data_IF_438074786143
#
_entry.id   IF_438074786143
#
_cell.length_a   1.000
_cell.length_b   1.000
_cell.length_c   1.000
_cell.angle_alpha   90.00
_cell.angle_beta   90.00
_cell.angle_gamma   90.00
#
_symmetry.space_group_name_H-M   'P 1'
#
loop_
_entity.id
_entity.type
_entity.pdbx_description
1 polymer ?
#
# COMPACT_ATOMS: atom_id res chain seq x y z
N UNK A 1 -7.60 15.34 18.15
CA UNK A 1 -6.87 13.89 17.77
C UNK A 1 -5.87 13.88 17.43
N UNK A 2 -4.57 13.98 17.55
CA UNK A 2 -3.09 14.38 16.17
C UNK A 2 -2.65 12.92 16.55
N UNK A 3 -3.49 11.66 16.83
CA UNK A 3 -2.40 10.58 17.14
C UNK A 3 -2.80 9.29 16.15
N UNK A 4 -2.86 9.40 14.87
CA UNK A 4 -2.32 8.88 14.44
C UNK A 4 -1.78 9.42 12.82
N UNK A 5 -0.68 10.19 13.53
CA UNK A 5 0.19 10.51 12.11
C UNK A 5 1.41 10.06 11.95
N UNK A 6 1.32 9.53 10.94
CA UNK A 6 2.32 8.91 9.97
C UNK A 6 3.37 10.14 9.76
N UNK A 7 3.41 11.53 9.62
CA UNK A 7 4.12 12.36 8.62
C UNK A 7 5.29 12.80 9.51
N UNK A 8 5.32 12.75 10.99
CA UNK A 8 6.72 13.46 12.01
C UNK A 8 7.51 11.95 12.31
N UNK A 9 7.05 10.85 11.84
CA UNK A 9 7.58 9.33 12.09
C UNK A 9 8.36 8.90 11.22
N UNK A 10 8.20 9.45 9.74
CA UNK A 10 8.30 8.98 8.82
C UNK A 10 10.38 9.39 8.38
N UNK A 11 10.54 10.19 9.11
CA UNK A 11 12.20 10.95 8.95
C UNK A 11 13.07 11.01 10.41
N UNK A 12 12.46 10.13 11.55
CA UNK A 12 13.35 10.02 12.83
C UNK A 12 13.35 8.40 12.67
N UNK A 13 12.71 7.44 12.39
CA UNK A 13 12.81 6.19 12.84
C UNK A 13 12.33 5.72 11.23
N UNK A 14 12.02 5.83 10.09
CA UNK A 14 11.94 5.13 9.25
C UNK A 14 12.44 6.07 8.05
N UNK A 15 13.05 5.11 6.97
CA UNK A 15 13.47 5.96 5.96
C UNK A 15 13.30 5.14 4.75
N UNK A 16 12.19 5.50 3.64
CA UNK A 16 11.82 4.82 2.17
C UNK A 16 11.02 3.92 2.74
N UNK A 17 9.89 3.64 4.34
CA UNK A 17 9.41 2.65 4.10
C UNK A 17 10.02 1.51 4.97
N UNK A 18 11.15 1.54 5.57
CA UNK A 18 12.18 0.32 6.22
C UNK A 18 12.56 1.03 7.89
N UNK A 19 12.75 0.37 8.90
CA UNK A 19 12.82 0.84 10.38
C UNK A 19 14.19 0.85 10.06
N UNK A 20 14.43 2.52 10.56
CA UNK A 20 15.94 2.76 10.65
C UNK A 20 16.36 2.86 12.24
N UNK A 21 15.15 3.00 12.76
CA UNK A 21 16.13 3.86 13.98
C UNK A 21 14.89 2.55 14.95
N UNK A 22 15.24 1.34 15.93
CA UNK A 22 13.84 0.50 16.31
C UNK A 22 13.65 1.11 17.71
N UNK A 23 14.65 1.57 18.79
CA UNK A 23 14.13 2.68 19.62
C UNK A 23 12.94 3.43 19.70
N UNK A 24 13.25 4.42 18.30
CA UNK A 24 12.06 5.01 18.45
C UNK A 24 10.96 4.67 17.64
N UNK A 25 11.13 3.65 16.79
CA UNK A 25 9.82 3.05 16.54
C UNK A 25 8.93 2.73 17.39
N UNK A 26 9.64 1.78 18.00
CA UNK A 26 9.34 1.31 19.53
C UNK A 26 8.35 2.70 20.75
N UNK A 27 9.06 3.83 20.46
CA UNK A 27 8.05 4.66 20.95
C UNK A 27 7.06 5.61 20.62
N UNK A 28 7.14 5.28 19.00
CA UNK A 28 6.03 5.88 17.91
C UNK A 28 4.67 4.66 18.43
N UNK A 29 5.53 3.23 18.51
CA UNK A 29 4.36 2.65 18.26
C UNK A 29 3.11 2.21 19.29
N UNK A 30 4.21 2.47 21.09
CA UNK A 30 3.95 2.35 22.44
C UNK A 30 2.66 3.97 22.53
N UNK A 31 3.02 5.06 21.95
CA UNK A 31 2.40 6.23 21.91
C UNK A 31 0.77 5.78 21.25
N UNK A 32 0.76 5.41 20.22
CA UNK A 32 -0.11 5.33 19.21
C UNK A 32 -1.49 4.45 19.47
N UNK A 33 -0.39 3.16 20.57
CA UNK A 33 -1.16 2.04 21.05
C UNK A 33 -1.71 2.77 22.93
N UNK A 34 -1.10 3.35 23.47
CA UNK A 34 -1.85 3.60 24.48
C UNK A 34 -2.85 4.90 24.22
N UNK A 35 -2.73 5.87 22.95
CA UNK A 35 -4.22 6.53 22.97
C UNK A 35 -5.01 6.13 22.03
N UNK A 36 -4.65 4.93 21.44
CA UNK A 36 -6.24 4.07 20.91
C UNK A 36 -6.93 3.37 21.85
N UNK A 37 -6.14 2.64 23.29
CA UNK A 37 -6.54 1.95 23.75
C UNK A 37 -6.96 2.90 24.78
N UNK A 38 -6.80 4.53 25.16
CA UNK A 38 -7.35 5.46 25.82
C UNK A 38 -8.92 5.79 25.28
N UNK A 39 -9.26 5.59 24.03
CA UNK A 39 -9.99 6.57 23.25
C UNK A 39 -10.76 5.06 23.30
N UNK A 40 -10.87 3.89 22.62
CA UNK A 40 -11.32 2.44 22.51
C UNK A 40 -12.08 1.75 24.49
N UNK A 41 -11.59 2.35 25.38
CA UNK A 41 -11.54 1.53 26.44
C UNK A 41 -11.16 0.15 26.41
N UNK A 42 -10.68 -0.09 25.85
CA UNK A 42 -10.10 -1.96 25.82
C UNK A 42 -8.08 -2.04 25.26
N UNK A 43 -8.26 -3.00 25.91
CA UNK A 43 -6.32 -4.06 25.84
C UNK A 43 -6.15 -4.38 24.38
N UNK A 44 -5.58 -4.05 23.57
CA UNK A 44 -5.26 -4.27 22.56
C UNK A 44 -3.89 -5.30 22.42
N UNK A 45 -4.08 -6.22 22.11
CA UNK A 45 -3.04 -7.56 21.91
C UNK A 45 -2.67 -7.91 20.77
N UNK A 46 -3.55 -8.20 19.68
CA UNK A 46 -2.99 -8.21 18.09
C UNK A 46 -2.79 -7.30 17.25
N UNK A 47 -2.73 -7.39 16.85
CA UNK A 47 -2.07 -6.34 15.29
C UNK A 47 -2.14 -6.67 14.02
N UNK A 48 -2.57 -5.92 12.93
CA UNK A 48 -2.12 -6.07 11.68
C UNK A 48 -0.99 -5.41 10.96
N UNK A 49 0.15 -5.51 10.53
CA UNK A 49 0.92 -3.97 10.22
C UNK A 49 1.17 -3.95 8.93
N UNK A 50 0.99 -3.20 8.33
CA UNK A 50 1.31 -2.95 7.04
C UNK A 50 3.25 -2.95 6.26
N UNK A 51 3.03 -3.53 5.81
CA UNK A 51 4.93 -3.21 4.86
C UNK A 51 4.99 -2.69 3.36
N UNK A 52 5.66 -1.66 3.26
CA UNK A 52 6.00 -0.88 2.00
C UNK A 52 7.91 -1.12 2.29
N UNK A 53 8.25 -0.43 1.29
CA UNK A 53 9.82 -0.06 0.97
C UNK A 53 10.09 -0.47 -0.41
N UNK A 54 11.79 0.15 -0.87
CA UNK A 54 12.30 -0.19 -1.67
C UNK A 54 12.65 -1.66 -2.12
N UNK A 55 12.44 -2.56 -1.17
CA UNK A 55 12.82 -4.11 -0.96
C UNK A 55 11.98 -5.43 -0.69
N UNK A 56 10.63 -4.49 -1.35
CA UNK A 56 9.41 -5.36 -1.71
C UNK A 56 9.50 -5.41 -3.66
N UNK A 57 9.71 -6.87 -3.87
CA UNK A 57 9.32 -7.19 -5.08
C UNK A 57 7.99 -8.06 -5.28
N UNK A 58 7.84 -8.14 -6.34
CA UNK A 58 6.82 -9.03 -6.98
C UNK A 58 7.47 -10.06 -8.76
N UNK A 59 6.75 -10.50 -8.79
CA UNK A 59 6.80 -11.64 -10.17
C UNK A 59 5.51 -12.33 -10.07
N UNK A 60 4.89 -12.58 -11.44
CA UNK A 60 4.23 -13.48 -11.65
C UNK A 60 4.54 -15.04 -12.16
N UNK A 61 3.89 -15.80 -11.47
CA UNK A 61 3.90 -17.08 -11.23
C UNK A 61 2.85 -17.99 -11.95
N UNK A 62 3.16 -18.98 -12.33
CA UNK A 62 1.99 -20.26 -13.31
C UNK A 62 2.44 -21.48 -12.74
N UNK A 63 1.23 -21.89 -12.18
CA UNK A 63 1.41 -23.90 -11.30
C UNK A 63 0.76 -24.72 -12.95
N UNK A 64 1.12 -25.63 -12.81
CA UNK A 64 -0.41 -26.95 -13.46
C UNK A 64 0.12 -27.64 -12.69
N UNK A 65 -1.52 -28.82 -13.06
CA UNK A 65 -1.22 -29.85 -12.49
C UNK A 65 -2.63 -30.75 -13.15
N UNK A 66 -2.10 -31.97 -13.63
CA UNK A 66 -2.84 -32.75 -13.89
C UNK A 66 -4.36 -33.54 -12.97
N UNK A 67 -5.33 -33.52 -13.35
CA UNK A 67 -6.34 -33.61 -12.40
C UNK A 67 -6.87 -35.19 -12.45
N UNK A 68 -6.83 -36.01 -11.27
CA UNK A 68 -7.14 -37.21 -10.92
C UNK A 68 -8.09 -37.81 -11.38
N UNK A 69 -8.94 -37.67 -10.53
CA UNK A 69 -10.16 -38.40 -11.23
C UNK A 69 -11.44 -37.41 -11.90
N UNK A 70 -10.80 -36.85 -12.93
CA UNK A 70 -11.69 -35.53 -14.23
C UNK A 70 -12.90 -34.68 -13.23
N UNK A 71 -12.48 -34.40 -11.80
CA UNK A 71 -13.00 -33.57 -11.31
C UNK A 71 -11.76 -32.74 -10.17
N UNK A 72 -12.04 -31.47 -10.14
CA UNK A 72 -11.18 -30.65 -9.57
C UNK A 72 -11.08 -31.18 -7.72
N UNK A 73 -10.52 -31.50 -7.04
CA UNK A 73 -10.41 -32.07 -5.64
C UNK A 73 -9.65 -30.89 -5.29
N UNK A 74 -9.72 -30.92 -3.43
CA UNK A 74 -9.13 -29.87 -3.13
C UNK A 74 -7.65 -30.32 -2.99
N UNK A 75 -6.88 -31.31 -2.91
CA UNK A 75 -5.44 -31.76 -3.60
C UNK A 75 -5.27 -31.09 -4.63
N UNK A 76 -6.20 -31.26 -5.51
CA UNK A 76 -5.21 -30.61 -6.38
C UNK A 76 -5.25 -29.26 -6.77
N UNK A 77 -6.27 -28.58 -6.48
CA UNK A 77 -5.93 -27.06 -5.69
C UNK A 77 -4.79 -27.07 -5.10
N UNK A 78 -4.51 -27.66 -4.16
CA UNK A 78 -3.20 -27.35 -2.89
C UNK A 78 -1.94 -27.77 -3.68
N UNK A 79 -1.96 -28.69 -4.82
CA UNK A 79 -0.86 -29.23 -5.55
C UNK A 79 -0.69 -27.88 -6.70
N UNK A 80 -1.21 -27.60 -7.28
CA UNK A 80 -1.17 -26.08 -8.16
C UNK A 80 -0.58 -25.49 -7.80
N UNK A 81 -1.22 -24.79 -6.57
CA UNK A 81 -0.19 -23.71 -5.76
C UNK A 81 0.82 -24.16 -4.98
N UNK A 82 1.32 -24.99 -4.55
CA UNK A 82 2.98 -25.74 -4.66
C UNK A 82 3.73 -25.61 -5.92
N UNK A 83 3.06 -25.68 -7.30
CA UNK A 83 3.70 -25.65 -8.08
C UNK A 83 3.99 -24.22 -8.21
N UNK A 84 3.04 -23.53 -8.44
CA UNK A 84 2.89 -22.26 -8.44
C UNK A 84 3.92 -21.42 -7.62
N UNK A 85 4.07 -21.93 -6.34
CA UNK A 85 5.05 -21.17 -5.43
C UNK A 85 6.69 -21.67 -5.32
N UNK A 86 6.58 -23.03 -6.47
CA UNK A 86 8.22 -23.49 -6.34
C UNK A 86 8.90 -22.58 -7.00
N UNK A 87 9.20 -21.13 -6.74
CA UNK A 87 10.17 -20.20 -7.10
C UNK A 87 11.43 -20.38 -6.44
N UNK A 88 12.98 -19.60 -7.06
CA UNK A 88 13.81 -19.57 -6.09
C UNK A 88 13.86 -18.21 -6.13
N UNK A 89 13.83 -17.50 -4.83
CA UNK A 89 14.21 -16.25 -4.23
C UNK A 89 15.72 -16.02 -3.90
N UNK A 90 16.12 -15.12 -3.79
CA UNK A 90 17.46 -14.72 -3.18
C UNK A 90 17.19 -15.11 -1.76
N UNK A 91 18.64 -15.48 -1.13
CA UNK A 91 18.69 -15.75 0.30
C UNK A 91 18.09 -15.03 1.48
N UNK A 92 18.62 -13.74 1.36
CA UNK A 92 18.06 -12.47 2.05
C UNK A 92 16.17 -12.10 1.92
N UNK A 93 15.57 -13.07 0.93
CA UNK A 93 13.97 -12.75 0.67
C UNK A 93 13.27 -13.58 1.30
N UNK A 94 12.18 -13.36 1.45
CA UNK A 94 11.15 -14.55 1.65
C UNK A 94 9.59 -13.57 1.09
N UNK A 95 8.83 -14.79 0.84
CA UNK A 95 7.25 -14.71 0.42
C UNK A 95 6.86 -13.70 1.73
N UNK A 96 5.96 -12.90 0.97
CA UNK A 96 4.97 -12.19 1.74
C UNK A 96 3.63 -12.54 1.77
N UNK A 97 3.27 -12.60 0.15
CA UNK A 97 2.23 -12.77 -0.26
C UNK A 97 1.94 -13.92 -1.16
N UNK A 98 1.09 -14.45 -1.67
CA UNK A 98 1.04 -15.58 -2.66
C UNK A 98 -0.58 -15.19 -3.33
N UNK A 99 -0.95 -14.65 -4.36
CA UNK A 99 -2.00 -13.66 -4.83
C UNK A 99 -2.53 -14.16 -5.95
N UNK A 100 -4.06 -15.00 -5.51
CA UNK A 100 -4.37 -15.81 -6.62
C UNK A 100 -4.95 -14.62 -7.67
N UNK A 101 -4.42 -14.77 -9.20
CA UNK A 101 -4.96 -14.24 -10.21
C UNK A 101 -6.19 -14.48 -10.94
N UNK A 102 -6.27 -16.30 -11.26
CA UNK A 102 -7.00 -16.94 -12.06
C UNK A 102 -6.88 -18.50 -11.82
N UNK A 103 -7.81 -19.11 -12.03
CA UNK A 103 -7.68 -20.92 -12.54
C UNK A 103 -8.07 -20.52 -13.90
N UNK A 104 -7.35 -21.66 -14.61
CA UNK A 104 -7.65 -22.43 -15.55
C UNK A 104 -7.84 -23.87 -15.51
N UNK A 105 -9.26 -24.09 -16.54
CA UNK A 105 -9.55 -25.33 -16.45
C UNK A 105 -9.61 -25.78 -17.59
N UNK A 106 -8.44 -26.81 -18.29
CA UNK A 106 -8.17 -27.09 -19.58
C UNK A 106 -8.13 -26.08 -20.42
N UNK A 107 -9.05 -25.27 -21.80
CA UNK A 107 -8.59 -24.20 -22.15
C UNK A 107 -9.86 -23.05 -21.62
N UNK A 108 -10.55 -23.45 -20.69
CA UNK A 108 -11.47 -22.31 -19.74
C UNK A 108 -10.66 -21.39 -19.04
N UNK A 109 -10.40 -20.23 -18.99
CA UNK A 109 -10.29 -19.18 -18.22
C UNK A 109 -11.11 -18.45 -17.30
N UNK A 110 -10.49 -17.88 -16.27
CA UNK A 110 -10.87 -17.03 -15.37
C UNK A 110 -12.04 -17.17 -14.51
N UNK A 111 -11.50 -18.83 -14.42
CA UNK A 111 -12.30 -19.38 -12.96
C UNK A 111 -11.44 -18.72 -11.80
N UNK A 112 -12.53 -18.61 -11.15
CA UNK A 112 -12.30 -17.77 -9.47
C UNK A 112 -12.22 -18.99 -8.06
N UNK A 113 -13.57 -20.08 -8.49
CA UNK A 113 -13.42 -21.66 -7.79
C UNK A 113 -13.60 -22.87 -8.57
N UNK A 114 -12.48 -23.25 -8.66
CA UNK A 114 -12.56 -24.70 -9.39
C UNK A 114 -12.95 -25.96 -9.06
N UNK A 115 -13.32 -25.69 -7.62
CA UNK A 115 -13.72 -27.03 -6.74
C UNK A 115 -14.76 -27.51 -6.99
N UNK A 116 -14.72 -28.84 -7.39
CA UNK A 116 -15.72 -29.52 -7.84
C UNK A 116 -16.28 -29.45 -9.77
N UNK A 117 -15.38 -28.12 -10.07
CA UNK A 117 -15.02 -28.67 -11.81
C UNK A 117 -14.80 -29.59 -12.27
N UNK A 118 -15.84 -30.30 -13.58
CA UNK A 118 -15.25 -31.58 -14.30
C UNK A 118 -13.59 -30.90 -15.58
N UNK A 119 -12.92 -31.53 -15.47
CA UNK A 119 -11.93 -31.61 -15.96
C UNK A 119 -10.54 -31.64 -15.96
N UNK A 120 -9.49 -31.57 -16.51
CA UNK A 120 -8.11 -32.65 -16.65
C UNK A 120 -7.07 -32.40 -16.19
N UNK A 121 -6.82 -30.66 -17.01
CA UNK A 121 -5.56 -29.69 -16.89
C UNK A 121 -6.10 -28.55 -15.42
N UNK A 122 -5.46 -28.77 -14.59
CA UNK A 122 -6.11 -27.41 -13.63
C UNK A 122 -4.86 -26.80 -13.69
N UNK A 123 -4.95 -25.18 -14.09
CA UNK A 123 -4.06 -24.28 -13.84
C UNK A 123 -4.03 -23.07 -12.66
N UNK A 124 -2.70 -22.54 -12.05
CA UNK A 124 -3.27 -21.35 -11.66
C UNK A 124 -2.39 -20.33 -12.11
N UNK A 125 -2.79 -19.14 -12.14
CA UNK A 125 -1.77 -18.01 -11.89
C UNK A 125 -2.11 -17.14 -10.94
N UNK A 126 -0.59 -16.77 -10.09
CA UNK A 126 -0.46 -15.97 -9.03
C UNK A 126 0.26 -15.05 -9.15
N UNK A 127 0.13 -14.09 -8.24
CA UNK A 127 1.05 -12.59 -8.09
C UNK A 127 1.85 -13.16 -6.80
N UNK A 128 3.30 -13.29 -6.83
CA UNK A 128 3.78 -13.34 -5.75
C UNK A 128 4.40 -12.25 -5.33
N UNK A 129 4.57 -11.68 -3.96
CA UNK A 129 5.34 -10.64 -3.48
C UNK A 129 6.10 -11.36 -2.29
N UNK A 130 7.54 -10.93 -2.69
CA UNK A 130 8.36 -11.15 -1.89
C UNK A 130 9.33 -9.41 -0.93
N UNK A 131 9.61 -10.09 -0.07
CA UNK A 131 10.17 -8.79 0.56
C UNK A 131 11.38 -9.37 1.24
N UNK A 132 12.54 -8.26 1.56
CA UNK A 132 13.78 -8.70 2.65
C UNK A 132 13.22 -9.00 4.29
N UNK A 133 13.86 -10.22 4.31
CA UNK A 133 13.54 -11.39 5.75
C UNK A 133 14.09 -9.73 6.86
N UNK A 134 15.12 -8.95 6.85
CA UNK A 134 15.57 -8.08 7.87
C UNK A 134 14.49 -7.04 7.80
N UNK A 135 14.10 -7.14 7.20
CA UNK A 135 12.54 -5.63 7.12
C UNK A 135 11.50 -6.02 7.66
N UNK A 136 11.02 -7.02 7.85
CA UNK A 136 9.86 -7.97 7.97
C UNK A 136 10.01 -8.06 9.27
N UNK A 137 11.08 -8.94 9.61
CA UNK A 137 11.71 -8.92 11.26
C UNK A 137 11.93 -7.88 11.87
N UNK A 138 12.63 -7.07 11.69
CA UNK A 138 12.35 -5.37 12.31
C UNK A 138 10.92 -5.07 12.96
N UNK A 139 10.22 -5.38 12.13
CA UNK A 139 8.89 -4.32 11.99
C UNK A 139 8.67 -5.54 13.25
N UNK A 140 8.45 -6.92 12.79
CA UNK A 140 7.85 -7.65 14.22
C UNK A 140 8.35 -7.47 15.37
N UNK A 141 9.89 -7.66 15.45
CA UNK A 141 10.33 -7.17 16.82
C UNK A 141 10.07 -5.73 17.86
N UNK A 142 10.29 -4.96 16.80
CA UNK A 142 9.40 -3.30 17.29
C UNK A 142 7.88 -3.82 18.27
N UNK A 143 7.55 -4.30 17.07
CA UNK A 143 6.10 -4.49 17.47
C UNK A 143 6.29 -5.93 18.98
N UNK A 144 6.45 -6.65 19.09
CA UNK A 144 6.60 -7.49 19.94
C UNK A 144 7.16 -7.03 21.10
N UNK A 145 8.16 -5.65 21.35
CA UNK A 145 8.68 -5.09 22.23
C UNK A 145 7.62 -4.48 22.94
N UNK A 146 6.44 -4.02 22.20
CA UNK A 146 5.66 -3.36 22.68
C UNK A 146 4.84 -4.57 23.77
N UNK A 147 5.03 -5.29 23.78
CA UNK A 147 3.83 -6.50 24.47
C UNK A 147 2.71 -6.98 23.17
N UNK A 148 3.15 -6.77 22.29
CA UNK A 148 1.22 -6.85 21.05
C UNK A 148 2.18 -8.40 20.27
N UNK A 149 1.09 -9.03 19.75
CA UNK A 149 1.75 -9.92 18.55
C UNK A 149 0.98 -9.40 17.58
N UNK A 150 1.68 -9.91 16.09
CA UNK A 150 1.36 -9.87 14.79
C UNK A 150 0.21 -10.94 14.26
N UNK A 151 -0.55 -10.27 13.89
CA UNK A 151 -1.71 -11.06 13.12
C UNK A 151 -1.09 -11.25 11.93
N UNK A 152 -0.75 -10.71 10.95
CA UNK A 152 -0.29 -10.51 10.08
C UNK A 152 0.22 -9.39 9.51
N UNK A 153 1.22 -9.90 8.09
CA UNK A 153 2.09 -8.72 7.79
C UNK A 153 1.07 -8.49 5.92
N UNK A 154 0.83 -6.94 6.36
CA UNK A 154 0.01 -7.13 4.66
C UNK A 154 0.89 -6.03 3.99
N UNK A 155 1.16 -6.20 3.06
CA UNK A 155 1.55 -5.05 1.91
C UNK A 155 0.33 -4.11 1.63
N UNK A 156 1.22 -2.66 2.23
CA UNK A 156 0.33 -1.54 2.08
C UNK A 156 -0.74 -1.34 1.39
N UNK A 157 -0.18 -1.39 -0.33
CA UNK A 157 -1.28 -0.90 -1.47
C UNK A 157 -2.58 -2.19 -1.44
N UNK A 158 -1.90 -3.36 -0.36
CA UNK A 158 -3.31 -4.45 -0.78
C UNK A 158 -4.17 -3.64 0.45
N UNK A 159 -3.68 -3.19 1.30
CA UNK A 159 -4.81 -2.41 2.40
C UNK A 159 -5.40 -1.42 2.26
N UNK A 160 -4.76 -0.41 1.44
CA UNK A 160 -5.25 0.81 1.21
C UNK A 160 -6.30 0.25 -0.06
N UNK A 161 -5.82 -0.71 -0.95
CA UNK A 161 -7.01 -1.01 -1.91
C UNK A 161 -8.55 -1.38 -1.74
N UNK A 162 -8.30 -2.28 -0.60
CA UNK A 162 -9.21 -2.34 0.45
C UNK A 162 -10.15 -1.19 1.27
N UNK A 163 -9.42 -0.01 1.46
CA UNK A 163 -10.29 1.04 2.10
C UNK A 163 -10.78 2.00 0.84
N UNK A 164 -10.14 2.16 -0.44
CA UNK A 164 -10.31 3.41 -1.21
C UNK A 164 -11.20 2.92 -2.67
N UNK A 165 -11.13 1.46 -3.15
CA UNK A 165 -11.59 0.86 -4.12
C UNK A 165 -12.98 0.18 -4.42
N UNK A 166 -13.57 0.83 -5.30
CA UNK A 166 -15.00 0.36 -5.23
C UNK A 166 -14.64 -1.29 -6.16
N UNK A 167 -16.02 -2.43 -6.04
CA UNK A 167 -16.12 -3.27 -6.58
C UNK A 167 -15.79 -3.54 -8.00
N UNK A 168 -16.56 -2.20 -8.69
CA UNK A 168 -16.34 -2.37 -10.22
C UNK A 168 -15.47 -1.55 -10.51
N UNK A 169 -14.81 -0.63 -9.75
CA UNK A 169 -13.51 -0.46 -9.82
C UNK A 169 -12.22 -1.45 -10.27
N UNK A 170 -12.26 -2.54 -9.54
CA UNK A 170 -11.48 -3.37 -9.30
C UNK A 170 -12.09 -4.75 -10.37
N UNK A 171 -13.23 -4.91 -10.70
CA UNK A 171 -13.73 -5.99 -11.74
C UNK A 171 -13.46 -5.07 -13.13
N UNK A 172 -13.41 -3.99 -13.79
CA UNK A 172 -13.23 -3.28 -14.41
C UNK A 172 -11.59 -3.22 -14.67
N UNK A 173 -10.92 -2.76 -14.26
CA UNK A 173 -9.24 -2.77 -14.05
C UNK A 173 -9.30 -1.42 -13.48
N UNK A 174 -8.38 -1.02 -12.63
CA UNK A 174 -8.21 0.34 -12.09
C UNK A 174 -6.47 0.21 -11.15
N UNK A 175 -5.37 0.86 -11.50
CA UNK A 175 -4.35 1.13 -10.72
C UNK A 175 -4.50 2.34 -9.59
N UNK A 176 -4.39 1.31 -8.33
CA UNK A 176 -4.05 2.39 -7.27
C UNK A 176 -2.85 2.86 -6.88
N UNK A 177 -2.41 3.98 -6.32
CA UNK A 177 -1.47 4.74 -6.10
C UNK A 177 -1.28 5.43 -5.04
N UNK A 178 -1.05 4.90 -4.12
CA UNK A 178 -0.64 5.53 -3.05
C UNK A 178 1.06 6.01 -2.35
N UNK A 179 0.29 7.49 -1.87
CA UNK A 179 1.47 8.38 -2.13
C UNK A 179 1.64 8.86 -0.93
N UNK A 180 2.57 7.97 -0.06
CA UNK A 180 2.99 8.14 0.71
C UNK A 180 4.14 9.17 1.56
N UNK A 181 5.42 9.36 2.40
CA UNK A 181 5.95 10.07 2.64
C UNK A 181 6.94 9.73 2.24
N UNK A 182 7.85 8.60 2.11
CA UNK A 182 8.88 7.54 1.61
C UNK A 182 9.40 7.10 0.34
N UNK A 183 7.76 6.51 0.31
CA UNK A 183 7.12 5.68 -0.64
C UNK A 183 6.08 6.03 -1.09
N UNK A 184 5.53 5.89 -2.53
CA UNK A 184 4.89 5.75 -3.60
C UNK A 184 4.49 4.06 -3.94
N UNK A 185 3.53 3.42 -4.11
CA UNK A 185 2.79 2.04 -4.12
C UNK A 185 1.99 1.90 -4.75
N UNK A 186 1.93 1.40 -5.88
CA UNK A 186 1.43 0.44 -6.78
C UNK A 186 1.15 -0.17 -6.96
N UNK A 187 -0.62 -0.50 -7.01
CA UNK A 187 -1.10 -1.87 -7.58
C UNK A 187 -1.92 -1.40 -8.89
N UNK A 188 -1.85 -2.87 -9.51
CA UNK A 188 -2.55 -2.70 -10.48
C UNK A 188 -3.54 -4.18 -10.18
N UNK A 189 -4.89 -3.63 -10.20
CA UNK A 189 -5.97 -4.51 -9.95
C UNK A 189 -6.90 -4.99 -11.39
N UNK A 190 -7.59 -6.09 -11.58
CA UNK A 190 -8.26 -6.27 -12.47
C UNK A 190 -9.03 -7.36 -12.72
N UNK A 191 -10.34 -7.55 -12.69
CA UNK A 191 -11.12 -8.87 -12.59
C UNK A 191 -11.21 -9.42 -11.17
N UNK A 192 -11.12 -8.07 -10.15
CA UNK A 192 -11.33 -8.23 -8.71
C UNK A 192 -9.79 -8.84 -8.51
N UNK A 193 -8.67 -9.01 -8.87
CA UNK A 193 -7.56 -9.79 -8.44
C UNK A 193 -6.03 -9.16 -8.42
N UNK A 194 -5.54 -8.95 -7.89
CA UNK A 194 -4.25 -8.24 -8.31
C UNK A 194 -3.17 -8.47 -9.30
N UNK A 195 -2.80 -7.83 -10.51
CA UNK A 195 -2.30 -8.28 -11.66
C UNK A 195 -1.02 -7.91 -11.56
N UNK A 196 -0.78 -6.32 -10.71
CA UNK A 196 0.72 -6.20 -10.25
C UNK A 196 1.04 -5.10 -9.42
N UNK A 197 2.37 -4.85 -8.81
CA UNK A 197 2.65 -4.32 -7.62
C UNK A 197 4.12 -3.86 -8.02
N UNK A 198 4.13 -2.95 -7.73
CA UNK A 198 5.77 -2.28 -7.67
C UNK A 198 5.54 -0.75 -6.42
N UNK A 199 6.78 -0.45 -6.06
CA UNK A 199 7.15 0.64 -5.11
C UNK A 199 8.34 1.35 -6.06
N UNK A 200 7.79 2.65 -5.96
CA UNK A 200 9.05 4.03 -6.05
C UNK A 200 9.11 4.33 -4.92
N UNK A 201 10.60 4.24 -4.67
CA UNK A 201 11.49 5.31 -3.51
C UNK A 201 11.40 6.98 -3.55
N UNK A 202 10.22 6.99 -4.08
CA UNK A 202 10.23 8.76 -4.41
C UNK A 202 8.59 9.35 -3.51
N UNK A 203 8.50 9.86 -2.77
CA UNK A 203 7.39 10.28 -2.55
C UNK A 203 7.51 11.64 -1.64
N UNK A 204 6.27 12.15 -1.06
CA UNK A 204 6.21 13.36 0.11
C UNK A 204 7.67 14.24 0.31
N UNK A 205 8.73 13.23 1.04
CA UNK A 205 9.70 13.79 1.07
C UNK A 205 10.69 14.15 0.11
N UNK A 206 10.87 13.62 -0.62
CA UNK A 206 11.69 14.71 -1.41
C UNK A 206 11.20 15.86 -2.04
N UNK A 207 9.78 15.42 -2.20
CA UNK A 207 8.97 17.36 -2.46
C UNK A 207 9.69 18.16 -1.13
N UNK A 208 9.41 17.56 -0.16
CA UNK A 208 10.06 18.50 0.74
C UNK A 208 11.70 18.92 0.93
N UNK A 209 11.97 18.52 0.49
CA UNK A 209 13.80 18.18 0.68
C UNK A 209 14.17 19.21 -0.36
N UNK A 210 12.99 18.86 -1.55
CA UNK A 210 13.39 20.10 -2.70
C UNK A 210 12.88 21.57 -2.18
N UNK A 211 12.18 21.74 -1.53
CA UNK A 211 11.51 23.25 -1.10
C UNK A 211 12.26 23.77 0.36
N UNK A 212 12.93 22.76 1.02
CA UNK A 212 14.27 23.06 1.86
C UNK A 212 15.16 23.53 1.11
N UNK A 213 15.70 22.48 0.26
CA UNK A 213 16.58 23.19 -0.54
C UNK A 213 16.59 24.61 -1.22
N UNK A 214 15.60 24.54 -1.79
CA UNK A 214 15.37 25.67 -2.67
C UNK A 214 15.31 26.97 -2.36
N UNK A 215 14.64 27.03 -0.91
CA UNK A 215 14.23 28.30 -0.26
C UNK A 215 15.24 28.22 1.35
N UNK A 216 16.32 27.37 0.80
CA UNK A 216 16.98 27.12 2.21
C UNK A 216 16.67 27.25 3.70
N UNK A 217 15.58 26.68 4.12
CA UNK A 217 14.23 26.46 5.12
C UNK A 217 14.89 25.42 5.92
N UNK A 218 14.68 25.16 6.94
CA UNK A 218 15.13 23.91 8.19
C UNK A 218 13.45 22.87 7.09
N UNK A 219 14.08 21.51 7.11
CA UNK A 219 13.04 21.06 6.95
C UNK A 219 11.87 20.92 7.63
N UNK A 220 11.25 20.90 8.62
CA UNK A 220 10.24 21.17 9.07
C UNK A 220 9.12 22.47 8.98
N UNK A 221 9.80 23.22 8.59
CA UNK A 221 9.24 24.23 8.33
C UNK A 221 8.62 23.96 6.50
N UNK A 222 9.62 23.97 5.94
CA UNK A 222 9.59 23.08 4.26
C UNK A 222 8.31 22.06 4.07
N UNK A 223 7.90 21.10 5.33
CA UNK A 223 7.17 20.40 5.49
C UNK A 223 5.63 21.04 5.21
N UNK A 224 6.10 21.76 6.65
CA UNK A 224 4.35 22.96 7.21
C UNK A 224 4.14 23.76 5.70
N UNK A 225 5.03 24.23 5.28
CA UNK A 225 4.97 24.87 3.70
C UNK A 225 4.10 24.20 2.65
N UNK A 226 4.61 22.79 2.46
CA UNK A 226 4.16 22.15 1.21
C UNK A 226 2.47 21.59 1.57
N UNK A 227 2.18 21.25 2.98
CA UNK A 227 1.34 20.99 3.32
C UNK A 227 -0.09 22.17 3.62
N UNK A 228 0.28 22.97 3.59
CA UNK A 228 -0.19 24.62 4.11
C UNK A 228 -0.85 25.02 2.74
N UNK A 229 0.51 25.26 2.00
CA UNK A 229 0.54 26.39 0.64
C UNK A 229 0.60 25.62 -0.86
N UNK A 230 1.33 24.24 -0.74
CA UNK A 230 1.63 23.42 -2.18
C UNK A 230 0.57 23.14 -2.90
N UNK A 231 1.19 23.41 -4.17
CA UNK A 231 0.30 22.86 -5.62
C UNK A 231 1.47 22.20 -6.27
N UNK A 232 0.39 21.33 -6.60
CA UNK A 232 1.52 20.06 -8.10
C UNK A 232 1.49 20.90 -9.46
N UNK A 233 0.53 21.68 -9.63
CA UNK A 233 -0.04 22.80 -10.79
C UNK A 233 0.57 24.50 -10.49
N UNK A 234 1.13 25.02 -11.42
CA UNK A 234 1.45 26.52 -11.30
C UNK A 234 0.40 27.34 -11.81
N UNK A 235 -0.79 27.08 -12.03
CA UNK A 235 -1.73 27.66 -12.45
C UNK A 235 -2.84 27.78 -11.53
N UNK A 236 -3.26 26.91 -10.71
CA UNK A 236 -3.74 26.51 -9.62
C UNK A 236 -2.90 27.43 -7.91
N UNK A 237 -1.42 28.12 -8.06
CA UNK A 237 -0.93 28.88 -7.56
C UNK A 237 -1.33 30.06 -7.21
N UNK A 238 -1.63 31.11 -6.56
CA UNK A 238 -1.87 32.56 -6.59
C UNK A 238 -0.31 33.13 -6.41
N UNK A 239 -0.48 34.25 -7.29
CA UNK A 239 0.86 35.05 -8.03
C UNK A 239 1.11 36.16 -6.28
N UNK A 240 -1.18 36.50 -6.15
CA UNK A 240 -0.65 37.32 -5.07
C UNK A 240 -0.25 37.08 -3.20
N UNK A 241 -0.92 35.93 -3.26
CA UNK A 241 -0.80 35.04 -2.05
C UNK A 241 1.33 35.19 -1.87
N UNK A 242 1.27 35.74 -1.03
CA UNK A 242 2.60 35.70 -0.23
C UNK A 242 2.64 35.09 1.04
N UNK A 243 3.44 34.03 0.81
CA UNK A 243 3.77 33.38 2.21
C UNK A 243 5.24 33.74 2.96
N UNK A 244 5.63 33.40 4.52
CA UNK A 244 7.09 33.55 4.92
C UNK A 244 7.44 32.96 5.34
N UNK A 245 8.76 32.37 4.84
CA UNK A 245 10.02 31.15 4.90
C UNK A 245 10.90 31.63 6.00
N UNK A 246 10.84 30.57 7.33
CA UNK A 246 11.99 30.89 7.77
C UNK A 246 13.43 30.58 7.20
N UNK A 247 14.48 31.05 7.37
CA UNK A 247 16.01 30.82 6.82
C UNK A 247 16.88 29.54 8.30
N UNK A 248 17.11 28.92 7.99
CA UNK A 248 18.23 27.89 8.45
C UNK A 248 18.93 28.28 9.24
N UNK A 249 19.70 29.77 8.07
CA UNK A 249 20.18 31.14 9.04
C UNK A 249 19.79 32.00 10.21
N UNK A 250 18.99 31.78 10.61
CA UNK A 250 18.34 32.88 11.78
C UNK A 250 17.82 34.10 11.12
N UNK A 251 18.12 34.38 9.99
CA UNK A 251 17.87 36.03 9.60
C UNK A 251 16.60 36.00 9.30
N UNK A 252 16.25 37.55 8.73
CA UNK A 252 14.55 37.82 9.02
C UNK A 252 13.57 36.63 7.51
N UNK A 253 12.73 36.46 7.89
CA UNK A 253 12.00 35.19 6.82
C UNK A 253 11.82 36.05 5.42
N UNK A 254 12.29 35.06 4.58
CA UNK A 254 12.20 35.33 3.14
C UNK A 254 11.03 35.19 2.50
N UNK A 255 10.14 36.36 1.85
CA UNK A 255 8.73 36.48 0.98
C UNK A 255 9.07 35.62 -0.16
N UNK A 256 7.88 34.89 -0.56
CA UNK A 256 7.86 34.29 -1.89
C UNK A 256 6.21 34.12 -2.28
N UNK A 257 6.16 33.83 -3.20
CA UNK A 257 4.78 33.39 -3.77
C UNK A 257 4.27 31.90 -3.78
N UNK A 258 3.23 31.77 -3.80
CA UNK A 258 2.63 30.37 -3.26
C UNK A 258 3.08 29.58 -5.30
N UNK A 259 2.79 30.42 -6.27
CA UNK A 259 3.54 30.62 -7.82
C UNK A 259 4.87 29.67 -7.62
N UNK A 260 5.75 30.76 -6.91
CA UNK A 260 7.42 30.13 -6.73
C UNK A 260 7.33 29.04 -6.23
N UNK A 261 6.52 28.70 -5.33
CA UNK A 261 6.68 27.31 -4.17
C UNK A 261 6.56 26.49 -5.24
N UNK A 262 5.38 26.19 -5.86
CA UNK A 262 4.89 25.76 -6.85
C UNK A 262 5.50 25.30 -8.18
N UNK A 263 6.47 25.76 -8.76
CA UNK A 263 7.63 26.10 -9.55
C UNK A 263 8.30 24.73 -8.90
N UNK A 264 8.89 24.98 -7.89
CA UNK A 264 9.73 24.13 -7.32
C UNK A 264 9.05 22.49 -7.15
N UNK A 265 7.98 22.31 -6.57
CA UNK A 265 6.99 21.31 -6.36
C UNK A 265 6.83 20.30 -7.78
N UNK A 266 6.21 21.48 -8.79
CA UNK A 266 5.41 20.46 -10.00
C UNK A 266 6.60 19.64 -10.55
N UNK A 267 7.50 20.09 -10.75
CA UNK A 267 8.78 19.16 -11.35
C UNK A 267 8.87 17.81 -11.05
N UNK A 268 8.87 17.84 -9.34
CA UNK A 268 9.37 17.04 -8.90
C UNK A 268 7.76 15.95 -9.07
N UNK A 269 6.26 16.16 -8.82
CA UNK A 269 5.18 16.01 -9.16
C UNK A 269 5.80 15.12 -9.82
N UNK A 270 5.76 15.52 -11.58
CA UNK A 270 5.94 15.41 -12.84
C UNK A 270 6.82 14.18 -12.78
N UNK A 271 7.90 14.00 -12.27
CA UNK A 271 9.01 13.26 -11.98
C UNK A 271 8.50 11.79 -11.38
N UNK A 272 7.57 12.05 -10.60
CA UNK A 272 6.99 10.88 -9.95
C UNK A 272 5.91 10.48 -10.68
N UNK A 273 4.74 11.26 -11.42
CA UNK A 273 3.89 10.64 -12.29
C UNK A 273 4.50 9.55 -13.30
N UNK A 274 5.56 10.60 -13.94
CA UNK A 274 6.25 9.83 -15.34
C UNK A 274 7.05 8.40 -14.93
N UNK A 275 7.10 8.38 -13.66
CA UNK A 275 7.53 6.80 -13.05
C UNK A 275 6.61 6.45 -13.06
N UNK A 276 5.76 6.41 -12.56
CA UNK A 276 4.53 5.61 -12.41
C UNK A 276 3.72 5.20 -13.67
N UNK A 277 3.92 6.02 -15.04
CA UNK A 277 3.77 5.91 -16.16
C UNK A 277 4.59 4.97 -16.64
N UNK A 278 5.80 4.84 -16.66
CA UNK A 278 6.74 4.28 -17.35
C UNK A 278 6.82 2.93 -16.56
N UNK A 279 6.04 2.29 -14.99
CA UNK A 279 5.81 1.29 -14.52
C UNK A 279 4.37 0.92 -15.12
N UNK A 280 3.12 1.73 -15.67
CA UNK A 280 2.44 1.12 -15.91
C UNK A 280 2.51 0.31 -17.12
N UNK A 281 3.54 1.27 -18.01
CA UNK A 281 3.79 0.39 -19.35
C UNK A 281 4.52 -0.51 -19.18
N UNK A 282 5.31 -1.05 -18.12
CA UNK A 282 6.22 -2.01 -17.89
C UNK A 282 5.54 -3.26 -17.59
N UNK A 283 4.42 -2.77 -17.08
CA UNK A 283 3.68 -4.28 -16.45
C UNK A 283 2.87 -4.58 -17.78
N UNK A 284 2.97 -4.02 -18.51
CA UNK A 284 2.06 -4.57 -19.93
C UNK A 284 0.34 -4.31 -20.23
N UNK A 285 -0.12 -3.51 -18.57
CA UNK A 285 -1.53 -3.54 -18.11
C UNK A 285 -1.89 -2.16 -18.20
N UNK A 286 -1.69 -1.22 -18.84
CA UNK A 286 -2.29 -0.09 -18.77
C UNK A 286 -3.12 -0.23 -19.79
N UNK A 287 -3.60 -1.21 -21.14
CA UNK A 287 -4.68 -0.75 -21.90
C UNK A 287 -6.20 -1.79 -20.70
N UNK A 288 -5.91 -2.15 -20.14
CA UNK A 288 -6.69 -3.15 -19.21
C UNK A 288 -7.24 -2.12 -17.74
N UNK A 289 -6.61 -1.14 -17.78
CA UNK A 289 -7.15 -0.15 -16.46
C UNK A 289 -8.12 0.89 -17.29
N UNK A 290 -9.57 0.24 -17.57
CA UNK A 290 -10.69 1.48 -17.91
C UNK A 290 -11.46 2.15 -16.72
N UNK A 291 -11.09 1.36 -15.47
CA UNK A 291 -11.22 2.86 -14.50
C UNK A 291 -10.15 3.88 -13.97
N UNK A 292 -9.07 3.91 -14.88
CA UNK A 292 -7.92 4.97 -14.89
C UNK A 292 -7.49 4.40 -13.17
N UNK A 293 -6.89 5.82 -12.89
CA UNK A 293 -5.91 5.68 -11.90
C UNK A 293 -6.60 6.48 -10.40
N UNK A 294 -6.61 6.07 -9.30
CA UNK A 294 -6.71 6.26 -7.72
C UNK A 294 -5.63 6.74 -7.64
N UNK A 295 -5.33 7.79 -7.01
CA UNK A 295 -4.46 8.42 -5.80
C UNK A 295 -4.59 8.67 -4.73
N UNK A 296 -3.93 8.04 -3.53
CA UNK A 296 -4.31 8.02 -2.18
C UNK A 296 -2.87 8.23 -1.49
N UNK A 297 -3.08 8.04 -0.27
CA UNK A 297 -1.92 8.32 0.46
C UNK A 297 -1.85 9.95 1.22
N UNK A 298 -0.78 10.44 2.06
CA UNK A 298 -0.68 11.94 2.50
C UNK A 298 -0.83 13.09 1.81
N UNK A 299 0.39 12.47 0.30
CA UNK A 299 0.96 13.82 -0.24
C UNK A 299 -0.18 13.60 -1.69
N UNK A 300 -1.28 12.41 -1.55
CA UNK A 300 -2.24 12.82 -2.78
C UNK A 300 -3.06 14.20 -2.94
N UNK A 301 -3.38 14.51 -1.04
CA UNK A 301 -4.27 15.57 -0.94
C UNK A 301 -3.62 17.28 -1.41
N UNK A 302 -2.09 16.88 -2.06
CA UNK A 302 -1.79 18.35 -2.22
C UNK A 302 -2.47 18.80 -3.62
N UNK A 303 -3.02 20.28 -3.35
CA UNK A 303 -3.53 20.78 -4.19
C UNK A 303 -3.27 20.65 -6.07
N UNK A 304 -4.23 19.78 -6.72
CA UNK A 304 -3.48 19.98 -8.36
C UNK A 304 -2.90 18.57 -8.72
N UNK A 305 -2.87 17.67 -7.95
CA UNK A 305 -2.62 15.99 -7.82
C UNK A 305 -3.31 15.92 -9.27
N UNK A 306 -4.34 15.82 -9.08
CA UNK A 306 -5.57 14.94 -9.99
C UNK A 306 -5.44 15.48 -11.07
N UNK A 307 -5.66 16.80 -11.30
CA UNK A 307 -5.31 17.52 -12.77
C UNK A 307 -3.45 17.49 -13.43
N UNK A 308 -2.66 17.29 -12.60
CA UNK A 308 -1.42 16.75 -13.01
C UNK A 308 -1.70 15.48 -13.24
N UNK A 309 -1.80 14.43 -12.93
CA UNK A 309 -2.71 13.50 -13.19
C UNK A 309 -2.91 13.22 -14.27
N UNK A 310 -4.00 13.69 -14.15
CA UNK A 310 -4.94 13.43 -15.34
C UNK A 310 -4.24 13.62 -17.09
N UNK A 311 -3.13 14.81 -16.97
CA UNK A 311 -2.30 15.12 -17.71
C UNK A 311 -1.32 14.49 -18.02
N UNK A 312 -1.03 14.28 -17.42
CA UNK A 312 0.73 13.19 -17.40
C UNK A 312 -0.04 11.78 -17.98
N UNK A 313 -1.02 10.86 -17.36
CA UNK A 313 -1.34 9.87 -17.20
C UNK A 313 -2.43 9.26 -18.80
N UNK A 314 -2.71 11.19 -19.11
CA UNK A 314 -3.74 10.81 -20.34
C UNK A 314 -4.90 9.71 -19.53
N UNK A 315 -5.29 9.44 -18.72
CA UNK A 315 -6.20 8.89 -18.13
C UNK A 315 -6.93 9.81 -17.11
N UNK A 316 -8.41 9.37 -17.00
CA UNK A 316 -9.09 9.50 -15.53
C UNK A 316 -8.11 9.01 -14.09
N UNK A 317 -8.34 10.27 -13.50
CA UNK A 317 -7.53 10.56 -12.11
C UNK A 317 -8.75 11.36 -10.84
N UNK A 318 -8.79 10.12 -10.03
CA UNK A 318 -9.68 10.30 -8.87
C UNK A 318 -8.66 10.19 -7.68
N UNK A 319 -9.01 11.27 -6.90
CA UNK A 319 -8.15 10.93 -4.83
C UNK A 319 -9.45 9.47 -4.38
N UNK A 320 -8.37 8.71 -4.02
CA UNK A 320 -8.88 7.21 -3.26
C UNK A 320 -9.02 7.34 -1.76
N UNK A 321 -10.76 8.15 -1.33
CA UNK A 321 -10.85 8.42 0.51
C UNK A 321 -11.12 6.95 0.46
N UNK A 322 -11.47 6.32 2.13
CA UNK A 322 -11.59 5.44 2.54
C UNK A 322 -13.09 5.40 2.58
N UNK A 323 -13.96 4.80 2.63
CA UNK A 323 -15.13 3.83 2.26
C UNK A 323 -15.65 2.96 3.41
N UNK A 324 -16.60 3.02 3.34
CA UNK A 324 -17.72 2.01 4.26
C UNK A 324 -16.88 1.83 5.55
N UNK A 325 -17.12 2.53 5.93
CA UNK A 325 -16.30 2.91 7.56
C UNK A 325 -17.13 3.91 8.27
N UNK A 326 -17.48 3.27 9.58
CA UNK A 326 -18.48 3.79 10.28
C UNK A 326 -17.34 5.09 11.81
N UNK A 327 -17.39 6.07 12.04
CA UNK A 327 -16.60 6.30 12.46
C UNK A 327 -16.85 8.32 12.63
N UNK A 328 -15.67 8.84 13.30
CA UNK A 328 -15.33 10.34 12.82
C UNK A 328 -14.71 10.23 11.21
N UNK A 329 -16.54 11.29 10.91
CA UNK A 329 -16.49 11.38 9.25
C UNK A 329 -15.10 11.73 8.59
N UNK A 330 -14.74 13.07 9.25
CA UNK A 330 -13.41 14.07 8.89
C UNK A 330 -11.93 13.13 9.58
N UNK A 331 -11.66 12.26 9.76
CA UNK A 331 -10.49 11.46 9.95
C UNK A 331 -10.77 10.44 9.14
N UNK A 332 -11.94 9.47 8.87
CA UNK A 332 -12.06 8.34 8.44
C UNK A 332 -11.87 8.89 6.64
N UNK A 333 -12.51 9.73 6.33
CA UNK A 333 -12.84 10.46 4.41
C UNK A 333 -11.47 10.97 4.35
N UNK A 334 -9.92 10.32 5.05
CA UNK A 334 -8.79 11.08 4.84
C UNK A 334 -8.15 10.44 3.91
N UNK A 335 -7.41 10.54 2.58
CA UNK A 335 -6.28 9.92 1.95
C UNK A 335 -5.33 9.03 2.61
N UNK A 336 -4.98 9.80 3.53
CA UNK A 336 -3.70 9.36 4.72
C UNK A 336 -4.09 8.27 5.83
N UNK A 337 -5.15 7.79 5.78
CA UNK A 337 -5.55 6.75 6.49
C UNK A 337 -5.97 5.45 6.21
N UNK A 338 -6.06 5.35 4.11
CA UNK A 338 -6.30 4.48 3.78
C UNK A 338 -5.39 3.51 3.96
N UNK A 339 -4.27 3.17 4.45
CA UNK A 339 -3.43 1.96 4.96
C UNK A 339 -4.31 1.57 5.91
N UNK A 340 -4.37 2.05 7.18
CA UNK A 340 -4.34 2.17 8.26
C UNK A 340 -5.98 1.39 8.44
N UNK A 341 -7.11 2.40 7.55
CA UNK A 341 -8.12 1.92 7.48
C UNK A 341 -8.59 0.25 6.72
N UNK A 342 -7.59 0.06 5.66
CA UNK A 342 -7.45 -1.41 5.04
C UNK A 342 -7.38 -2.21 6.00
N UNK A 343 -6.10 -2.03 6.62
CA UNK A 343 -6.05 -3.12 7.57
C UNK A 343 -6.81 -3.83 8.90
N UNK A 344 -7.16 -2.51 9.17
CA UNK A 344 -8.78 -2.71 9.49
C UNK A 344 -9.41 -3.28 9.19
N UNK A 345 -10.21 -2.92 8.08
CA UNK A 345 -11.44 -3.51 7.17
C UNK A 345 -10.60 -5.34 7.13
N UNK A 346 -9.56 -5.37 6.42
CA UNK A 346 -9.02 -6.75 6.61
C UNK A 346 -9.24 -7.87 7.59
N UNK A 347 -8.72 -7.28 8.97
CA UNK A 347 -8.66 -8.16 9.83
C UNK A 347 -10.33 -8.25 10.54
N UNK A 348 -11.31 -7.32 10.16
CA UNK A 348 -12.31 -7.82 10.75
C UNK A 348 -13.26 -8.61 10.18
N UNK A 349 -12.55 -8.45 8.58
CA UNK A 349 -13.52 -9.47 7.24
C UNK A 349 -12.91 -11.19 7.79
N UNK A 350 -11.53 -10.99 8.31
CA UNK A 350 -10.84 -12.56 9.02
C UNK A 350 -11.81 -12.78 9.52
N UNK A 351 -12.07 -12.13 10.73
CA UNK A 351 -12.84 -12.75 12.32
C UNK A 351 -14.17 -12.73 11.46
N UNK A 352 -14.93 -12.27 11.07
CA UNK A 352 -15.90 -13.26 10.45
C UNK A 352 -16.30 -13.83 9.95
N UNK A 353 -15.55 -14.06 8.78
CA UNK A 353 -15.08 -15.20 8.14
C UNK A 353 -14.74 -16.46 8.77
N UNK A 354 -13.73 -16.05 9.98
CA UNK A 354 -13.00 -17.29 11.19
C UNK A 354 -14.65 -17.72 11.65
N UNK A 355 -15.61 -16.50 12.42
CA UNK A 355 -16.66 -17.32 12.53
C UNK A 355 -17.97 -17.88 12.21
N UNK A 356 -17.67 -17.57 10.98
CA UNK A 356 -18.66 -17.95 9.88
C UNK A 356 -18.24 -19.92 9.56
N UNK A 357 -16.73 -20.37 9.68
CA UNK A 357 -16.15 -20.93 9.37
C UNK A 357 -16.60 -22.54 10.46
N UNK A 358 -16.76 -21.72 11.78
CA UNK A 358 -16.89 -22.81 13.04
C UNK A 358 -18.33 -23.95 12.43
N UNK A 359 -19.05 -23.52 11.32
CA UNK A 359 -19.87 -24.42 10.93
C UNK A 359 -19.75 -24.54 9.53
N UNK A 360 -18.31 -24.55 8.55
CA UNK A 360 -18.14 -25.22 7.18
C UNK A 360 -16.55 -24.50 7.12
N UNK A 361 -15.64 -26.03 7.48
CA UNK A 361 -14.75 -25.93 7.69
C UNK A 361 -13.89 -25.61 5.51
N UNK A 362 -13.45 -24.88 5.35
CA UNK A 362 -13.73 -24.71 4.10
C UNK A 362 -12.13 -23.67 4.35
N UNK A 363 -11.76 -24.02 3.24
CA UNK A 363 -9.74 -23.88 2.44
C UNK A 363 -9.67 -22.88 2.40
N UNK A 364 -9.92 -21.90 2.69
CA UNK A 364 -9.46 -20.22 2.36
C UNK A 364 -8.24 -20.15 3.72
N UNK A 365 -8.90 -20.92 4.95
CA UNK A 365 -8.03 -20.59 6.30
C UNK A 365 -7.10 -21.02 6.20
N UNK A 366 -6.57 -22.23 5.54
CA UNK A 366 -5.80 -23.33 5.27
C UNK A 366 -4.49 -23.01 4.79
N UNK A 367 -5.00 -22.22 3.09
CA UNK A 367 -4.01 -21.45 2.38
C UNK A 367 -2.91 -20.34 3.21
N UNK A 368 -4.26 -19.66 3.75
CA UNK A 368 -3.55 -18.24 4.42
C UNK A 368 -2.51 -18.98 6.00
N UNK A 369 -3.16 -20.03 6.69
CA UNK A 369 -2.75 -20.84 7.64
C UNK A 369 -1.27 -21.40 7.24
N UNK A 370 -0.81 -22.27 6.08
CA UNK A 370 0.00 -22.41 5.96
C UNK A 370 1.25 -21.22 5.97
N UNK A 371 1.01 -20.09 5.38
CA UNK A 371 1.99 -19.23 5.34
C UNK A 371 1.62 -18.45 6.57
N UNK A 372 1.20 -18.69 7.50
CA UNK A 372 1.16 -18.92 9.88
C UNK A 372 2.36 -19.29 10.36
N UNK A 373 2.00 -21.02 9.57
CA UNK A 373 2.52 -22.00 10.36
C UNK A 373 3.92 -21.62 9.68
N UNK A 374 4.67 -21.48 8.55
CA UNK A 374 5.64 -20.59 8.33
C UNK A 374 6.32 -19.83 9.72
N UNK A 375 5.34 -18.86 9.67
CA UNK A 375 6.04 -17.65 10.36
C UNK A 375 5.84 -18.16 11.77
N UNK A 376 4.95 -19.00 12.71
CA UNK A 376 4.94 -19.19 13.68
C UNK A 376 6.20 -20.57 14.11
N UNK A 377 7.10 -21.23 13.17
CA UNK A 377 7.63 -21.77 13.14
C UNK A 377 9.30 -21.47 12.96
N UNK A 378 9.32 -20.13 12.72
CA UNK A 378 10.70 -19.92 12.25
C UNK A 378 11.26 -18.38 13.11
N UNK A 379 10.45 -17.87 14.05
CA UNK A 379 10.29 -16.96 14.97
C UNK A 379 10.46 -17.22 16.76
#
# INVERSE_FOLDING_TARGET
SEGLVGSEMCIRDRRKGVVINIDKTIEAIQRAIEEAELMADCKIKDVYTGIAGSHIKSLNSHGMVKVKDSEVSQMDIDRVFETAQAITLPDDQQVLHVLTQQYILDDQNDIREPLGMSGMRLEVKVHIVSGAIAAAQNIVKCIKRCGLDVVELVLQPLASSEAVLTKDERELGVCLVDIGGGTTDIAIIKNGSIQHTAVIPIAGDQITNDIAVAFTTPYQSAEDIKINHGSAVGYMASINEIIEIPLVSGMEPKKITTQALSQVIEPRVTELFELIRNELQRSRLGNGIASGIVITGGSSMMRGMVNLGETVFNMPVRTGLPRDVDGLLQVVENPRYATGIGLLKMGRDEIEDSKVNWNNANVFSRLVGQVKTWFHGNF
#
